data_IF_094073290695
#
_entry.id   IF_094073290695
#
_cell.length_a   1.000
_cell.length_b   1.000
_cell.length_c   1.000
_cell.angle_alpha   90.00
_cell.angle_beta   90.00
_cell.angle_gamma   90.00
#
_symmetry.space_group_name_H-M   'P 1'
#
loop_
_entity.id
_entity.type
_entity.pdbx_description
1 polymer ?
#
# COMPACT_ATOMS: atom_id res chain seq x y z
N UNK A 1 0.84 0.05 8.43
CA UNK A 1 1.81 0.81 7.75
C UNK A 1 2.73 0.49 7.36
N UNK A 2 3.69 0.31 8.49
CA UNK A 2 5.27 -0.47 8.19
C UNK A 2 4.99 -1.69 7.75
N UNK A 3 3.72 -2.70 8.65
CA UNK A 3 3.70 -3.95 7.71
C UNK A 3 3.49 -4.17 6.04
N UNK A 4 2.90 -3.21 5.68
CA UNK A 4 2.47 -2.78 4.95
C UNK A 4 3.75 -2.74 3.93
N UNK A 5 4.45 -1.34 4.16
CA UNK A 5 5.92 -1.36 3.19
C UNK A 5 6.98 -2.34 2.95
N UNK A 6 6.57 -3.07 4.39
CA UNK A 6 7.76 -4.10 4.45
C UNK A 6 7.33 -5.28 3.30
N UNK A 7 6.08 -6.03 3.38
CA UNK A 7 5.56 -6.79 2.50
C UNK A 7 5.95 -6.30 1.04
N UNK A 8 5.86 -5.08 1.03
CA UNK A 8 5.92 -4.54 -0.73
C UNK A 8 7.67 -4.10 -0.61
N UNK A 9 8.38 -4.46 -0.08
CA UNK A 9 9.47 -3.79 0.20
C UNK A 9 9.81 -2.21 0.09
N UNK A 10 8.96 -1.29 0.66
CA UNK A 10 8.56 0.16 0.18
C UNK A 10 8.83 1.07 1.35
N UNK A 11 9.63 1.97 1.14
CA UNK A 11 10.06 2.90 1.79
C UNK A 11 9.14 4.17 2.28
N UNK A 12 8.88 4.63 3.13
CA UNK A 12 7.83 6.17 3.40
C UNK A 12 7.62 6.77 2.32
N UNK A 13 8.92 7.18 1.66
CA UNK A 13 8.64 8.22 0.50
C UNK A 13 7.92 7.51 -0.85
N UNK A 14 8.29 5.78 -0.86
CA UNK A 14 7.47 5.42 -2.10
C UNK A 14 6.04 5.16 -1.97
N UNK A 15 5.57 5.04 -0.45
CA UNK A 15 4.22 4.74 -0.62
C UNK A 15 3.33 6.33 -0.80
N UNK A 16 4.52 7.03 0.12
CA UNK A 16 3.50 8.12 0.01
C UNK A 16 3.53 8.71 -1.09
N UNK A 17 4.85 8.44 -2.33
CA UNK A 17 4.30 8.91 -3.79
C UNK A 17 3.16 8.25 -4.71
N UNK A 18 3.36 7.16 -3.86
CA UNK A 18 1.99 6.27 -4.92
C UNK A 18 0.72 6.79 -4.67
N UNK A 19 0.39 7.23 -3.06
CA UNK A 19 -1.04 8.03 -2.84
C UNK A 19 -1.37 9.31 -2.87
N UNK A 20 -0.17 10.05 -3.57
CA UNK A 20 -0.42 11.51 -4.24
C UNK A 20 -0.17 12.09 -2.57
N UNK A 21 0.34 11.90 -1.31
CA UNK A 21 0.95 12.44 -0.76
C UNK A 21 2.03 12.97 -0.35
N UNK A 22 2.34 13.68 0.93
CA UNK A 22 4.13 14.01 1.20
C UNK A 22 4.45 12.55 2.57
N UNK A 23 5.82 12.49 1.83
CA UNK A 23 6.33 11.52 2.46
C UNK A 23 5.85 11.65 4.80
N UNK A 24 6.38 12.78 4.91
CA UNK A 24 5.50 13.20 5.98
C UNK A 24 4.15 12.57 6.68
N UNK A 25 3.39 12.87 5.89
CA UNK A 25 2.33 12.54 6.29
C UNK A 25 1.80 10.93 6.78
N UNK A 26 2.40 9.75 5.93
CA UNK A 26 2.96 8.72 6.17
C UNK A 26 3.82 8.61 7.23
N UNK A 27 4.70 8.89 7.65
CA UNK A 27 5.10 9.37 8.98
C UNK A 27 4.33 9.43 10.31
N UNK A 28 3.49 10.28 10.34
CA UNK A 28 2.76 10.78 10.93
C UNK A 28 1.65 9.84 11.21
N UNK A 29 1.18 9.09 10.46
CA UNK A 29 0.17 8.05 9.99
C UNK A 29 1.22 6.71 10.92
N UNK A 30 2.39 6.57 10.85
CA UNK A 30 3.23 5.12 11.29
C UNK A 30 3.06 5.60 12.92
N UNK A 31 3.27 7.28 13.40
CA UNK A 31 3.75 7.23 15.12
C UNK A 31 2.26 7.80 15.07
N UNK A 32 0.77 7.57 14.78
CA UNK A 32 -0.72 7.74 15.51
C UNK A 32 -0.60 9.20 15.55
N UNK A 33 -0.05 10.07 15.26
CA UNK A 33 -0.79 11.42 15.35
C UNK A 33 -1.40 11.98 14.53
N UNK A 34 -1.71 11.06 13.25
CA UNK A 34 -2.57 11.23 12.57
C UNK A 34 -3.41 9.76 11.73
N UNK A 35 -4.30 9.60 11.15
CA UNK A 35 -5.18 8.67 10.44
C UNK A 35 -5.39 9.14 9.36
N UNK A 36 -5.28 8.00 8.45
CA UNK A 36 -5.85 8.11 7.06
C UNK A 36 -7.18 8.05 6.62
N UNK A 37 -7.60 8.79 5.59
CA UNK A 37 -9.47 9.06 5.50
C UNK A 37 -9.71 9.09 3.74
N UNK A 38 -10.87 9.24 4.07
CA UNK A 38 -11.31 9.14 2.72
C UNK A 38 -10.78 7.66 1.67
N UNK A 39 -10.12 8.06 0.35
CA UNK A 39 -9.88 7.36 -0.76
C UNK A 39 -7.93 7.04 -0.28
N UNK A 40 -7.72 7.28 0.60
CA UNK A 40 -6.48 7.22 0.86
C UNK A 40 -6.24 6.02 2.23
N UNK A 41 -7.64 5.96 3.20
CA UNK A 41 -7.96 4.74 4.00
C UNK A 41 -8.25 3.47 2.87
N UNK A 42 -9.29 3.43 2.11
CA UNK A 42 -9.54 2.57 1.87
C UNK A 42 -8.52 1.69 0.79
N UNK A 43 -7.53 2.65 0.13
CA UNK A 43 -6.60 1.92 -0.48
C UNK A 43 -5.31 1.05 0.71
N UNK A 44 -5.65 2.20 1.44
CA UNK A 44 -4.62 1.27 2.00
C UNK A 44 -5.02 0.00 3.17
N UNK A 45 -6.46 -0.02 3.33
CA UNK A 45 -7.06 -1.08 3.70
C UNK A 45 -6.83 -2.63 3.02
N UNK A 46 -7.29 -2.39 1.52
CA UNK A 46 -6.83 -3.29 -0.03
C UNK A 46 -5.74 -3.72 0.46
N UNK A 47 -4.32 -3.05 0.64
CA UNK A 47 -3.52 -2.88 0.84
C UNK A 47 -2.98 -4.10 1.91
N UNK A 48 -3.67 -3.54 2.93
CA UNK A 48 -3.21 -4.25 4.50
C UNK A 48 -3.84 -5.81 3.96
N UNK A 49 -4.81 -5.83 3.64
CA UNK A 49 -5.58 -7.34 3.25
C UNK A 49 -4.68 -8.16 2.16
N UNK A 50 -4.45 -7.37 1.49
CA UNK A 50 -3.66 -8.14 0.40
C UNK A 50 -2.23 -8.50 0.94
N UNK A 51 -1.53 -7.39 1.71
CA UNK A 51 -0.39 -7.89 2.24
C UNK A 51 -0.78 -9.06 3.44
N UNK A 52 -1.70 -9.10 3.68
CA UNK A 52 -2.00 -10.25 4.77
C UNK A 52 -2.18 -11.72 3.98
N UNK A 53 -2.57 -11.50 2.97
CA UNK A 53 -2.50 -12.66 2.40
C UNK A 53 -1.54 -13.44 1.66
N UNK A 54 -0.61 -12.32 1.17
CA UNK A 54 0.77 -12.50 0.44
C UNK A 54 1.49 -13.07 2.15
N UNK A 55 1.59 -12.36 3.06
CA UNK A 55 2.69 -12.91 4.14
C UNK A 55 2.09 -14.72 4.66
N UNK A 56 0.33 -15.10 4.63
CA UNK A 56 0.19 -15.88 4.98
C UNK A 56 0.49 -16.97 3.71
N UNK A 57 0.23 -16.72 2.43
CA UNK A 57 0.58 -17.93 1.49
C UNK A 57 2.39 -18.01 1.25
N UNK A 58 3.15 -16.59 1.82
CA UNK A 58 4.04 -16.93 1.15
C UNK A 58 4.65 -15.86 -0.13
N UNK A 59 3.58 -15.64 -0.67
CA UNK A 59 3.40 -15.26 -2.03
C UNK A 59 4.11 -13.80 -2.47
N UNK A 60 5.67 -14.36 -2.99
CA UNK A 60 6.80 -13.51 -3.37
C UNK A 60 6.74 -12.77 -4.49
N UNK A 61 6.15 -13.41 -5.38
CA UNK A 61 5.90 -12.85 -6.82
C UNK A 61 4.81 -12.20 -6.62
N UNK A 62 3.65 -12.20 -6.01
CA UNK A 62 2.08 -11.25 -6.00
C UNK A 62 2.78 -10.29 -5.40
N UNK A 63 3.78 -10.32 -4.23
CA UNK A 63 4.08 -9.18 -3.39
C UNK A 63 5.30 -8.23 -4.69
N UNK A 64 5.70 -8.86 -5.64
CA UNK A 64 6.62 -7.94 -6.48
C UNK A 64 5.51 -7.08 -7.12
N UNK A 65 4.65 -8.50 -8.10
CA UNK A 65 3.60 -7.27 -8.54
C UNK A 65 3.16 -6.39 -8.34
N UNK A 66 2.36 -6.30 -7.32
CA UNK A 66 1.32 -5.08 -6.60
C UNK A 66 2.58 -4.24 -6.01
N UNK A 67 3.95 -4.85 -5.16
CA UNK A 67 5.07 -3.55 -5.41
C UNK A 67 4.89 -2.81 -6.36
N UNK A 68 5.30 -3.49 -7.77
CA UNK A 68 5.92 -2.28 -9.02
C UNK A 68 4.22 -1.58 -9.17
N UNK A 69 3.16 -2.00 -8.79
CA UNK A 69 1.97 -1.55 -8.99
C UNK A 69 1.68 0.44 -8.21
N UNK A 70 2.38 0.07 -7.06
CA UNK A 70 2.37 1.01 -6.26
C UNK A 70 3.63 1.85 -6.34
N UNK A 71 4.27 1.47 -6.81
CA UNK A 71 5.46 2.35 -7.59
C UNK A 71 5.30 2.90 -8.60
N UNK A 72 4.43 2.77 -9.62
CA UNK A 72 3.82 3.28 -10.89
C UNK A 72 2.28 4.48 -10.47
N UNK A 73 2.00 4.16 -8.99
CA UNK A 73 1.22 5.11 -8.87
C UNK A 73 0.00 4.54 -8.16
N UNK A 74 -1.36 5.48 -7.57
CA UNK A 74 -2.42 5.19 -7.14
C UNK A 74 -3.63 4.53 -8.49
N UNK A 75 -3.58 5.03 -9.30
CA UNK A 75 -4.09 4.62 -10.15
C UNK A 75 -4.23 3.58 -11.21
N UNK A 76 -2.49 2.88 -11.33
CA UNK A 76 -2.62 1.86 -11.90
C UNK A 76 -2.83 0.81 -10.39
N UNK A 77 -2.89 1.07 -9.22
CA UNK A 77 -2.91 0.31 -7.84
C UNK A 77 -4.07 0.24 -7.99
N UNK A 78 -4.93 1.09 -8.02
CA UNK A 78 -6.59 0.72 -7.78
C UNK A 78 -7.17 -0.15 -8.99
N UNK A 79 -6.86 0.24 -9.93
CA UNK A 79 -7.01 -0.98 -11.36
C UNK A 79 -7.07 -2.18 -10.63
N UNK A 80 -5.66 -2.36 -10.35
CA UNK A 80 -5.46 -3.59 -10.12
C UNK A 80 -6.31 -4.27 -9.01
N UNK A 81 -6.79 -3.33 -8.24
CA UNK A 81 -7.27 -3.55 -6.64
C UNK A 81 -8.92 -4.26 -7.45
N UNK A 82 -9.17 -3.54 -8.40
CA UNK A 82 -10.55 -3.06 -8.96
C UNK A 82 -10.72 -4.33 -9.51
N UNK A 83 -9.54 -4.81 -10.27
CA UNK A 83 -9.68 -5.91 -11.30
C UNK A 83 -9.74 -7.52 -11.12
N UNK A 84 -8.98 -7.46 -9.33
CA UNK A 84 -8.93 -8.60 -8.45
C UNK A 84 -9.80 -8.98 -7.53
N UNK A 85 -10.90 -8.04 -7.54
CA UNK A 85 -11.97 -8.23 -6.88
C UNK A 85 -13.30 -8.88 -6.92
N UNK A 86 -13.26 -9.84 -7.98
CA UNK A 86 -14.31 -10.59 -8.67
C UNK A 86 -14.74 -11.83 -7.49
#
# INVERSE_FOLDING_TARGET
MIFIRDTFKLSQRDLAKSLNIAPYTVARWESGISEPAGLQAEVLRALFNTATEISQRQDTARAQTVGGLIALGIGALIFYLLSSKR
#
